data_IF_586513864134
#
_entry.id   IF_586513864134
#
_cell.length_a   1.000
_cell.length_b   1.000
_cell.length_c   1.000
_cell.angle_alpha   90.00
_cell.angle_beta   90.00
_cell.angle_gamma   90.00
#
_symmetry.space_group_name_H-M   'P 1'
#
loop_
_entity.id
_entity.type
_entity.pdbx_description
1 polymer ?
#
# COMPACT_ATOMS: atom_id res chain seq x y z
N UNK A 1 -0.26 11.04 -27.81
CA UNK A 1 0.15 10.40 -26.43
C UNK A 1 0.51 8.60 -26.84
N UNK A 2 1.44 8.31 -27.09
CA UNK A 2 1.79 6.99 -26.92
C UNK A 2 1.62 5.68 -25.67
N UNK A 3 1.61 4.71 -26.03
CA UNK A 3 1.37 3.79 -24.61
C UNK A 3 3.00 3.67 -23.96
N UNK A 4 3.85 4.19 -25.16
CA UNK A 4 5.36 4.07 -24.59
C UNK A 4 5.63 4.90 -23.68
N UNK A 5 4.79 6.09 -23.14
CA UNK A 5 5.06 7.20 -22.47
C UNK A 5 4.91 6.28 -20.92
N UNK A 6 4.10 5.35 -21.12
CA UNK A 6 3.81 4.71 -19.54
C UNK A 6 4.68 3.52 -19.71
N UNK A 7 5.44 3.77 -18.67
CA UNK A 7 6.93 3.08 -18.03
C UNK A 7 6.92 2.92 -16.80
N UNK A 8 6.75 1.83 -16.07
CA UNK A 8 7.10 1.41 -14.91
C UNK A 8 8.41 0.82 -14.39
N UNK A 9 8.84 1.99 -13.99
CA UNK A 9 10.11 2.29 -13.23
C UNK A 9 10.34 0.90 -12.40
N UNK A 10 11.29 0.38 -12.31
CA UNK A 10 11.70 -1.22 -11.55
C UNK A 10 11.55 -1.00 -10.26
N UNK A 11 12.05 0.38 -9.36
CA UNK A 11 12.06 1.06 -8.36
C UNK A 11 10.37 1.16 -7.99
N UNK A 12 9.82 0.90 -8.22
CA UNK A 12 8.11 1.30 -7.83
C UNK A 12 7.65 0.05 -7.92
N UNK A 13 8.37 -0.97 -8.02
CA UNK A 13 7.85 -2.43 -7.71
C UNK A 13 8.61 -2.96 -6.97
N UNK A 14 7.21 -3.34 -5.96
CA UNK A 14 7.66 -4.42 -4.04
C UNK A 14 7.18 -5.53 -4.82
N UNK A 15 8.57 -6.43 -4.93
CA UNK A 15 8.20 -7.72 -5.26
C UNK A 15 7.84 -8.89 -4.19
N UNK A 16 7.17 -9.32 -3.80
CA UNK A 16 6.68 -10.60 -2.40
C UNK A 16 6.54 -11.94 -3.84
N UNK A 17 7.35 -12.91 -2.79
CA UNK A 17 7.17 -14.26 -4.13
C UNK A 17 6.74 -14.99 -2.63
N UNK A 18 5.76 -15.98 -2.52
CA UNK A 18 5.91 -17.02 -1.87
C UNK A 18 5.87 -18.11 -2.69
N UNK A 19 7.05 -18.92 -1.84
CA UNK A 19 7.37 -20.29 -2.97
C UNK A 19 7.05 -21.13 -2.36
N UNK A 20 6.85 -22.61 -3.16
CA UNK A 20 6.00 -23.85 -2.58
C UNK A 20 6.49 -24.41 -1.01
N UNK A 21 7.71 -23.70 -0.65
CA UNK A 21 7.79 -24.49 0.69
C UNK A 21 7.12 -23.35 1.47
N UNK A 22 6.42 -21.92 1.73
CA UNK A 22 5.75 -21.39 2.37
C UNK A 22 6.98 -20.69 2.82
N UNK A 23 7.62 -20.31 2.00
CA UNK A 23 8.52 -19.26 2.53
C UNK A 23 8.77 -17.94 1.59
N UNK A 24 8.95 -16.92 2.39
CA UNK A 24 8.62 -15.60 1.64
C UNK A 24 9.78 -14.96 1.34
N UNK A 25 9.98 -14.51 -0.07
CA UNK A 25 10.82 -13.62 -0.24
C UNK A 25 10.50 -12.12 -0.90
N UNK A 26 11.31 -11.06 -0.10
CA UNK A 26 10.41 -9.62 -0.79
C UNK A 26 12.00 -9.30 -1.16
N UNK A 27 12.26 -9.06 -2.34
CA UNK A 27 12.87 -8.23 -3.15
C UNK A 27 14.02 -9.09 -3.36
N UNK A 28 13.51 -10.60 -3.76
CA UNK A 28 14.67 -11.48 -3.64
C UNK A 28 15.41 -12.40 -2.42
N UNK A 29 14.83 -11.99 -1.16
CA UNK A 29 15.35 -12.20 -0.09
C UNK A 29 14.70 -12.69 1.00
N UNK A 30 14.62 -13.80 1.24
CA UNK A 30 13.94 -14.37 2.59
C UNK A 30 13.62 -13.02 3.59
N UNK A 31 12.16 -13.51 4.00
CA UNK A 31 12.09 -12.22 5.00
C UNK A 31 10.96 -13.13 6.12
N UNK A 32 10.99 -12.99 7.19
CA UNK A 32 9.85 -13.53 8.11
C UNK A 32 8.39 -12.63 7.94
N UNK A 33 7.24 -13.12 8.28
CA UNK A 33 5.96 -12.78 8.30
C UNK A 33 6.23 -11.14 8.88
N UNK A 34 6.54 -11.23 10.53
CA UNK A 34 6.72 -10.51 11.13
C UNK A 34 7.53 -9.11 10.82
N UNK A 35 8.36 -9.19 9.60
CA UNK A 35 8.50 -7.40 8.71
C UNK A 35 8.00 -7.50 7.64
N UNK A 36 6.83 -7.60 7.38
CA UNK A 36 6.44 -7.62 6.13
C UNK A 36 5.80 -6.37 6.06
N UNK A 37 4.70 -6.42 7.07
CA UNK A 37 4.08 -4.85 7.16
C UNK A 37 5.23 -3.52 6.99
N UNK A 38 6.07 -3.84 7.65
CA UNK A 38 6.81 -2.84 8.16
C UNK A 38 8.06 -2.65 6.81
N UNK A 39 8.30 -3.40 6.14
CA UNK A 39 8.94 -3.32 4.90
C UNK A 39 8.14 -2.88 4.19
N UNK A 40 7.00 -3.20 3.65
CA UNK A 40 5.80 -2.30 2.46
C UNK A 40 5.66 -1.28 3.15
N UNK A 41 5.44 -0.77 4.38
CA UNK A 41 4.89 0.79 4.54
C UNK A 41 6.45 1.35 3.83
N UNK A 42 7.30 1.04 4.07
CA UNK A 42 8.70 1.82 4.09
C UNK A 42 8.72 2.02 2.61
N UNK A 43 8.36 0.99 1.68
CA UNK A 43 8.23 1.22 0.44
C UNK A 43 7.00 1.85 0.04
N UNK A 44 5.98 1.98 0.39
CA UNK A 44 5.09 2.47 0.25
C UNK A 44 4.77 4.15 0.32
N UNK A 45 5.81 4.24 1.11
CA UNK A 45 5.89 6.07 2.05
C UNK A 45 7.16 6.47 1.44
N UNK A 46 7.95 5.56 0.92
CA UNK A 46 9.05 6.27 0.72
C UNK A 46 9.22 7.70 0.18
N UNK A 47 8.38 7.84 -0.77
CA UNK A 47 8.60 9.24 -1.69
C UNK A 47 9.96 10.08 -1.91
N UNK A 48 9.92 8.95 -3.00
CA UNK A 48 11.73 9.40 -3.72
C UNK A 48 11.75 9.56 -4.88
N UNK A 49 10.17 10.41 -5.54
CA UNK A 49 10.11 11.31 -6.29
C UNK A 49 10.60 12.51 -6.27
N UNK A 50 11.22 13.18 -7.81
CA UNK A 50 11.48 14.59 -7.62
C UNK A 50 10.22 15.38 -8.82
N UNK A 51 10.45 16.42 -8.92
CA UNK A 51 9.50 17.11 -9.63
C UNK A 51 8.19 17.13 -9.53
N UNK A 52 7.72 16.38 -11.05
CA UNK A 52 5.80 15.72 -11.08
C UNK A 52 5.44 14.91 -10.02
N UNK A 53 6.42 13.91 -9.64
CA UNK A 53 6.68 12.92 -9.10
C UNK A 53 6.59 12.60 -7.92
N UNK A 54 7.14 13.83 -7.30
CA UNK A 54 7.34 14.24 -5.64
C UNK A 54 6.24 14.07 -4.75
N UNK A 55 6.10 13.31 -3.59
CA UNK A 55 5.44 13.61 -2.76
C UNK A 55 5.60 14.10 -1.74
N UNK A 56 4.67 14.93 -1.77
CA UNK A 56 4.35 16.63 -0.37
C UNK A 56 4.24 15.75 1.05
N UNK A 57 3.06 14.36 0.95
CA UNK A 57 3.00 14.40 2.50
C UNK A 57 3.09 12.46 2.70
N UNK A 58 4.61 12.26 2.12
CA UNK A 58 5.14 10.78 2.54
C UNK A 58 6.03 11.47 3.33
N UNK A 59 6.23 10.57 4.22
CA UNK A 59 7.57 10.68 5.83
C UNK A 59 8.55 9.87 5.72
N UNK A 60 8.89 8.93 4.70
CA UNK A 60 9.55 7.87 4.35
C UNK A 60 11.41 8.52 4.27
N UNK A 61 11.84 7.73 3.67
CA UNK A 61 13.45 8.00 3.69
C UNK A 61 13.60 8.77 2.43
N UNK A 62 12.92 8.77 1.67
CA UNK A 62 12.70 9.52 0.07
C UNK A 62 14.22 9.35 -0.64
N UNK A 63 14.25 7.56 -0.66
CA UNK A 63 15.43 7.37 -1.30
C UNK A 63 15.10 7.35 -2.56
N UNK A 64 15.99 7.81 -3.39
CA UNK A 64 15.56 7.98 -5.22
C UNK A 64 15.72 6.43 -5.64
N UNK A 65 15.97 5.14 -5.02
CA UNK A 65 16.06 4.29 -5.63
C UNK A 65 15.07 3.04 -5.29
N UNK A 66 14.26 3.92 -4.35
CA UNK A 66 12.83 3.53 -4.19
C UNK A 66 11.62 3.88 -4.50
N UNK A 67 10.82 3.54 -3.66
CA UNK A 67 9.24 4.29 -5.04
C UNK A 67 9.13 5.77 -5.03
N UNK A 68 8.87 6.39 -5.97
CA UNK A 68 8.18 7.91 -6.44
C UNK A 68 7.64 7.91 -5.62
N UNK A 69 6.26 7.75 -5.11
CA UNK A 69 4.79 8.03 -4.39
C UNK A 69 3.97 7.22 -4.52
N UNK A 70 3.38 6.73 -4.06
CA UNK A 70 2.02 5.83 -3.29
C UNK A 70 1.50 5.98 -4.30
N UNK A 71 1.09 6.29 -5.43
CA UNK A 71 0.33 6.40 -6.96
C UNK A 71 1.01 5.39 -7.70
N UNK A 72 2.89 5.90 -7.48
CA UNK A 72 3.30 5.12 -8.60
C UNK A 72 3.37 3.86 -7.98
N UNK A 73 3.66 3.73 -6.50
CA UNK A 73 4.22 2.45 -5.99
C UNK A 73 3.33 1.55 -6.10
N UNK A 74 3.54 -0.19 -6.60
CA UNK A 74 3.27 -1.57 -7.05
C UNK A 74 3.64 -2.07 -6.23
N UNK A 75 2.76 -2.89 -5.04
CA UNK A 75 3.08 -4.11 -5.24
C UNK A 75 2.55 -4.85 -5.62
N UNK A 76 4.06 -6.17 -6.46
CA UNK A 76 3.38 -7.69 -6.85
C UNK A 76 3.56 -8.84 -6.27
N UNK A 77 2.90 -9.36 -5.67
CA UNK A 77 2.66 -10.39 -4.97
C UNK A 77 2.83 -11.61 -6.25
N UNK A 78 3.72 -12.78 -5.98
CA UNK A 78 3.20 -13.93 -6.62
C UNK A 78 3.48 -14.63 -6.15
N UNK A 79 2.46 -16.37 -5.95
CA UNK A 79 1.98 -17.33 -5.34
C UNK A 79 2.49 -18.55 -5.92
N UNK A 80 3.15 -19.45 -5.17
CA UNK A 80 3.83 -20.42 -6.12
C UNK A 80 2.73 -21.76 -6.03
N UNK A 81 2.20 -22.52 -7.13
CA UNK A 81 1.43 -23.56 -6.77
C UNK A 81 1.01 -24.09 -5.31
N UNK A 82 2.09 -24.72 -4.78
CA UNK A 82 2.44 -25.07 -3.52
C UNK A 82 2.10 -24.68 -2.41
N UNK A 83 2.23 -23.12 -2.59
CA UNK A 83 1.70 -22.27 -1.21
C UNK A 83 0.89 -22.52 -0.68
N UNK A 84 0.43 -22.44 0.52
CA UNK A 84 -0.18 -23.08 1.44
C UNK A 84 -1.56 -21.76 1.31
N UNK A 85 -2.71 -21.97 1.51
CA UNK A 85 -3.66 -21.00 1.33
C UNK A 85 -3.51 -20.03 2.50
N UNK A 86 -3.20 -20.65 3.93
CA UNK A 86 -3.01 -19.87 5.42
C UNK A 86 -2.06 -19.24 4.84
N UNK A 87 -0.83 -19.35 4.54
CA UNK A 87 0.28 -18.50 4.12
C UNK A 87 0.00 -17.68 2.86
N UNK A 88 -0.41 -17.53 2.25
CA UNK A 88 -1.11 -16.53 1.22
C UNK A 88 -1.71 -15.56 1.76
N UNK A 89 -2.87 -16.07 2.55
CA UNK A 89 -3.86 -14.80 3.20
C UNK A 89 -3.06 -14.33 4.41
N UNK A 90 -2.17 -14.81 5.03
CA UNK A 90 -1.53 -14.53 6.14
C UNK A 90 -0.56 -12.96 5.51
N UNK A 91 0.42 -13.69 4.20
CA UNK A 91 1.20 -12.23 3.23
C UNK A 91 0.03 -11.40 3.08
N UNK A 92 -1.25 -11.46 2.57
CA UNK A 92 -2.18 -10.83 1.63
C UNK A 92 -2.51 -9.55 2.81
N UNK A 93 -2.86 -10.42 4.24
CA UNK A 93 -3.41 -9.44 5.13
C UNK A 93 -2.57 -8.29 5.44
N UNK A 94 -1.21 -8.94 5.62
CA UNK A 94 -0.26 -7.85 6.24
C UNK A 94 0.25 -6.92 5.08
N UNK A 95 0.43 -7.02 3.88
CA UNK A 95 -0.20 -5.91 2.42
C UNK A 95 -1.07 -5.34 2.68
N UNK A 96 -2.25 -5.42 2.95
CA UNK A 96 -3.62 -4.79 3.15
C UNK A 96 -3.52 -3.83 4.58
N UNK A 97 -2.82 -4.36 5.49
CA UNK A 97 -2.22 -3.81 7.01
C UNK A 97 -1.74 -2.66 6.17
N UNK A 98 -0.72 -2.70 5.57
CA UNK A 98 0.34 -1.83 5.10
C UNK A 98 -0.45 -0.60 4.77
N UNK A 99 -1.22 -0.49 3.85
CA UNK A 99 -1.91 0.58 3.53
C UNK A 99 -2.71 1.16 4.63
N UNK A 100 -3.60 0.08 5.03
CA UNK A 100 -4.69 0.60 5.99
C UNK A 100 -3.99 1.78 7.39
N UNK A 101 -2.59 1.15 7.59
CA UNK A 101 -2.00 2.02 8.86
C UNK A 101 -1.52 3.35 7.93
N UNK A 102 -1.03 3.24 6.68
CA UNK A 102 -1.04 4.66 6.04
C UNK A 102 -1.85 5.26 6.09
N UNK A 103 -2.89 5.58 5.59
CA UNK A 103 -4.35 5.92 5.63
C UNK A 103 -4.58 6.31 7.07
N UNK A 104 -4.74 5.83 8.11
CA UNK A 104 -5.06 5.65 9.38
C UNK A 104 -3.99 7.11 9.86
N UNK A 105 -2.57 6.49 9.91
CA UNK A 105 -1.79 7.98 10.15
C UNK A 105 -2.42 9.02 9.14
N UNK A 106 -2.43 9.19 7.73
CA UNK A 106 -3.03 10.36 7.55
C UNK A 106 -4.29 10.86 7.64
N UNK A 107 -5.24 9.78 7.78
CA UNK A 107 -6.59 10.55 8.38
C UNK A 107 -6.58 11.53 9.56
N UNK A 108 -5.33 10.60 10.22
CA UNK A 108 -5.75 11.73 12.10
C UNK A 108 -4.82 12.60 11.36
N UNK A 109 -3.77 13.51 10.38
CA UNK A 109 -3.55 14.45 10.20
C UNK A 109 -4.43 15.08 9.90
N UNK A 110 -4.98 14.99 9.04
CA UNK A 110 -6.34 15.59 8.30
C UNK A 110 -7.37 15.96 8.65
N UNK A 111 -7.91 15.26 9.26
CA UNK A 111 -9.26 14.73 10.39
C UNK A 111 -9.33 14.64 11.73
N UNK A 112 -8.12 14.60 12.03
CA UNK A 112 -8.01 14.01 13.96
C UNK A 112 -8.88 12.87 14.01
N UNK A 113 -8.94 11.91 13.60
CA UNK A 113 -9.65 10.45 13.56
C UNK A 113 -9.12 9.08 12.40
N UNK A 114 -8.93 8.19 12.74
CA UNK A 114 -8.35 6.85 11.94
C UNK A 114 -9.17 7.33 10.50
N UNK A 115 -8.41 6.43 9.71
CA UNK A 115 -8.90 5.75 8.15
C UNK A 115 -10.34 4.95 8.84
N UNK A 116 -9.68 3.83 9.84
CA UNK A 116 -10.65 2.32 10.26
C UNK A 116 -11.87 3.33 10.61
N UNK A 117 -12.05 4.30 11.97
CA UNK A 117 -13.11 4.67 12.29
C UNK A 117 -14.35 5.40 11.70
N UNK A 118 -13.15 5.94 10.58
CA UNK A 118 -14.14 6.86 9.28
C UNK A 118 -14.61 6.00 8.30
N UNK A 119 -13.90 4.52 8.38
CA UNK A 119 -14.69 3.64 7.34
C UNK A 119 -16.11 3.26 8.05
N UNK A 120 -15.99 2.83 9.51
CA UNK A 120 -16.91 2.18 10.05
C UNK A 120 -18.07 3.16 10.74
N UNK A 121 -17.67 4.14 10.58
CA UNK A 121 -18.91 5.34 10.49
C UNK A 121 -19.42 5.77 9.29
N UNK A 122 -18.84 5.34 8.38
CA UNK A 122 -19.43 5.39 6.85
C UNK A 122 -20.66 4.17 6.61
N UNK A 123 -20.01 2.94 7.29
CA UNK A 123 -20.68 1.50 6.97
C UNK A 123 -22.17 2.13 7.93
N UNK A 124 -21.93 2.60 9.16
CA UNK A 124 -22.78 2.56 10.33
C UNK A 124 -24.06 3.54 9.71
N UNK A 125 -25.18 3.31 9.63
CA UNK A 125 -26.45 3.88 8.55
C UNK A 125 -27.23 4.53 9.76
N UNK A 126 -27.15 4.34 11.22
CA UNK A 126 -27.49 5.40 12.16
C UNK A 126 -26.63 6.23 12.34
N UNK A 127 -25.25 6.68 11.44
CA UNK A 127 -24.19 7.44 12.23
C UNK A 127 -24.48 8.81 11.53
N UNK A 128 -24.98 9.89 12.63
CA UNK A 128 -25.49 11.08 12.71
C UNK A 128 -24.64 12.44 12.16
N UNK A 129 -23.74 11.93 11.25
CA UNK A 129 -22.74 12.96 10.95
C UNK A 129 -23.30 13.25 9.19
N UNK A 130 -22.14 13.71 8.67
CA UNK A 130 -22.49 14.80 7.20
C UNK A 130 -21.93 13.24 6.31
N UNK A 131 -22.24 12.40 5.86
CA UNK A 131 -22.26 11.34 5.44
C UNK A 131 -21.23 11.61 4.03
N UNK A 132 -21.52 12.62 2.98
CA UNK A 132 -21.28 13.13 1.85
C UNK A 132 -19.88 13.18 2.40
N UNK A 133 -19.35 14.12 3.07
CA UNK A 133 -18.59 14.81 3.65
C UNK A 133 -17.19 13.72 4.09
N UNK A 134 -17.79 13.01 4.51
CA UNK A 134 -17.02 11.53 4.95
C UNK A 134 -16.85 10.58 3.79
N UNK A 135 -17.42 10.35 2.98
CA UNK A 135 -16.80 10.27 1.70
C UNK A 135 -15.73 10.57 1.07
N UNK A 136 -16.19 11.65 0.71
CA UNK A 136 -14.87 12.62 -0.11
C UNK A 136 -13.64 12.64 1.20
N UNK A 137 -13.89 12.30 2.36
CA UNK A 137 -12.60 12.45 2.72
C UNK A 137 -11.91 10.69 3.12
N UNK A 138 -13.03 9.78 2.88
CA UNK A 138 -12.33 8.34 2.82
C UNK A 138 -11.91 8.46 1.62
N UNK A 139 -12.21 9.02 0.16
CA UNK A 139 -11.96 8.71 -1.21
C UNK A 139 -10.52 9.64 -1.02
N UNK A 140 -10.31 10.97 -0.82
CA UNK A 140 -8.73 11.15 -0.96
C UNK A 140 -7.71 10.66 0.05
N UNK A 141 -8.14 10.03 0.61
CA UNK A 141 -7.40 8.98 1.53
C UNK A 141 -6.58 7.89 0.59
N UNK A 142 -7.86 7.23 0.19
CA UNK A 142 -7.79 6.56 -0.99
C UNK A 142 -7.08 6.86 -2.26
N UNK A 143 -7.06 7.77 -2.56
CA UNK A 143 -6.32 8.49 -3.87
C UNK A 143 -4.99 8.65 -3.59
N UNK A 144 -4.65 9.34 -2.12
CA UNK A 144 -3.56 9.44 -1.71
C UNK A 144 -2.37 8.26 -1.40
N UNK A 145 -2.92 7.23 -0.76
CA UNK A 145 -2.61 5.14 -0.65
C UNK A 145 -3.46 4.87 -1.88
N UNK A 146 -3.21 4.32 -3.12
CA UNK A 146 -4.56 3.74 -3.66
C UNK A 146 -3.36 2.29 -3.34
N UNK A 147 -4.69 1.25 -3.21
CA UNK A 147 -4.34 0.10 -3.12
C UNK A 147 -3.88 -0.83 -4.46
N UNK A 148 -2.94 -0.86 -4.98
CA UNK A 148 -1.87 -1.31 -6.14
C UNK A 148 -1.16 -2.75 -5.56
N UNK A 149 -2.10 -3.41 -5.73
CA UNK A 149 -1.34 -4.87 -5.05
C UNK A 149 -1.76 -5.65 -6.30
N UNK A 150 -0.99 -6.19 -6.76
CA UNK A 150 -1.08 -6.97 -8.05
C UNK A 150 -0.60 -7.98 -7.77
N UNK A 151 -1.74 -8.94 -8.90
CA UNK A 151 -1.14 -10.63 -7.99
C UNK A 151 -0.81 -11.45 -9.01
N UNK A 152 0.06 -11.82 -9.82
CA UNK A 152 1.12 -12.80 -10.93
C UNK A 152 0.66 -14.39 -10.29
N UNK A 153 0.40 -15.02 -11.42
CA UNK A 153 0.68 -15.89 -11.47
C UNK A 153 1.98 -16.98 -11.31
#
# INVERSE_FOLDING_TARGET
>A
ESEEDVVIKQKNIFTVLLNGKDQLLVEDELMVLEDLRESAIEFLDNGGGTGEDACTYCKGKRDPKSSDNPDKAIISLKNERETSYATYISVQNELVAAYTHLRNIRAQELYGESYSEMMKNYKDVNWPGNREKLKENINRLRKEYPQKLSEVQ
#
